data_IF_073560468117
#
_entry.id   IF_073560468117
#
_cell.length_a   1.000
_cell.length_b   1.000
_cell.length_c   1.000
_cell.angle_alpha   90.00
_cell.angle_beta   90.00
_cell.angle_gamma   90.00
#
_symmetry.space_group_name_H-M   'P 1'
#
loop_
_entity.id
_entity.type
_entity.pdbx_description
1 polymer ?
#
# COMPACT_ATOMS: atom_id res chain seq x y z
N UNK A 1 16.34 4.83 1.47
CA UNK A 1 15.01 4.49 1.09
C UNK A 1 14.08 4.81 1.83
N UNK A 2 14.38 4.87 3.08
CA UNK A 2 13.16 4.75 4.33
C UNK A 2 12.18 6.53 3.75
N UNK A 3 12.68 7.59 3.49
CA UNK A 3 12.27 8.92 3.00
C UNK A 3 11.26 9.00 2.46
N UNK A 4 11.57 8.18 1.16
CA UNK A 4 10.58 7.90 0.13
C UNK A 4 9.45 7.11 0.24
N UNK A 5 9.29 6.27 0.89
CA UNK A 5 8.34 5.37 1.36
C UNK A 5 7.22 6.28 2.41
N UNK A 6 8.27 6.81 3.71
CA UNK A 6 7.35 7.82 4.57
C UNK A 6 6.42 8.94 3.44
N UNK A 7 7.06 9.76 2.45
CA UNK A 7 6.42 10.52 1.62
C UNK A 7 4.95 9.94 1.01
N UNK A 8 5.52 8.87 0.58
CA UNK A 8 4.36 8.18 -0.71
C UNK A 8 3.19 7.61 0.73
N UNK A 9 3.58 7.13 1.91
CA UNK A 9 2.63 6.85 2.70
C UNK A 9 1.94 8.30 3.35
N UNK A 10 2.46 9.00 3.38
CA UNK A 10 1.96 10.59 3.86
C UNK A 10 1.03 11.41 3.03
N UNK A 11 1.55 11.07 2.16
CA UNK A 11 0.82 11.71 0.83
C UNK A 11 -0.86 11.05 0.37
N UNK A 12 -0.52 9.73 0.52
CA UNK A 12 -1.77 8.43 0.41
C UNK A 12 -2.66 8.73 1.75
N UNK A 13 -2.21 9.29 2.51
CA UNK A 13 -2.68 8.91 4.13
C UNK A 13 -3.81 10.09 3.75
N UNK A 14 -3.24 11.49 3.46
CA UNK A 14 -3.71 12.57 3.29
C UNK A 14 -4.86 12.87 2.40
N UNK A 15 -4.41 12.53 0.98
CA UNK A 15 -5.50 11.78 -0.03
C UNK A 15 -6.51 11.49 0.39
N UNK A 16 -6.54 10.12 1.15
CA UNK A 16 -7.54 9.13 1.76
C UNK A 16 -8.44 9.89 2.78
N UNK A 17 -7.59 10.68 3.52
CA UNK A 17 -8.43 11.36 4.97
C UNK A 17 -8.74 13.09 4.60
N UNK A 18 -8.71 13.20 3.26
CA UNK A 18 -9.46 14.66 2.56
C UNK A 18 -10.82 14.09 2.22
N UNK A 19 -11.02 12.85 2.07
CA UNK A 19 -12.37 12.51 1.64
C UNK A 19 -12.57 13.00 0.29
N UNK A 20 -11.82 14.01 -0.31
CA UNK A 20 -11.62 14.59 -1.66
C UNK A 20 -11.81 14.02 -2.84
N UNK A 21 -11.25 12.66 -2.74
CA UNK A 21 -11.04 11.42 -3.85
C UNK A 21 -11.30 10.00 -3.20
N UNK A 22 -12.13 9.57 -4.34
CA UNK A 22 -12.00 8.08 -4.43
C UNK A 22 -11.13 7.60 -3.71
N UNK A 23 -11.37 7.10 -2.15
CA UNK A 23 -10.42 6.22 -1.67
C UNK A 23 -9.90 5.44 -1.76
N UNK A 24 -10.61 4.35 -2.76
CA UNK A 24 -10.21 3.35 -3.54
C UNK A 24 -8.95 3.48 -4.67
N UNK A 25 -9.54 4.26 -5.41
CA UNK A 25 -8.91 5.16 -6.24
C UNK A 25 -7.26 5.24 -5.95
N UNK A 26 -7.05 6.09 -4.65
CA UNK A 26 -5.90 6.38 -3.56
C UNK A 26 -4.56 5.47 -3.16
N UNK A 27 -5.78 4.24 -3.27
CA UNK A 27 -5.50 3.31 -2.45
C UNK A 27 -4.75 2.34 -4.08
N UNK A 28 -5.84 1.95 -4.78
CA UNK A 28 -4.87 1.63 -5.85
C UNK A 28 -3.18 1.87 -6.45
N UNK A 29 -3.78 3.69 -6.55
CA UNK A 29 -2.83 4.24 -7.28
C UNK A 29 -1.40 4.33 -6.35
N UNK A 30 -1.55 4.79 -4.62
CA UNK A 30 -1.11 4.00 -3.86
C UNK A 30 0.05 3.00 -4.17
N UNK A 31 -0.39 1.89 -4.12
CA UNK A 31 0.19 0.71 -4.56
C UNK A 31 0.77 0.41 -5.75
N UNK A 32 0.46 0.88 -6.68
CA UNK A 32 0.86 1.03 -8.26
C UNK A 32 2.40 1.83 -7.87
N UNK A 33 2.38 3.19 -7.40
CA UNK A 33 3.57 4.05 -7.33
C UNK A 33 4.92 3.08 -6.82
N UNK A 34 4.50 2.52 -5.37
CA UNK A 34 5.09 1.75 -4.40
C UNK A 34 5.44 0.45 -4.91
N UNK A 35 5.10 0.49 -6.28
CA UNK A 35 5.22 -1.32 -6.91
C UNK A 35 6.44 -1.11 -7.92
N UNK A 36 6.30 0.43 -8.23
CA UNK A 36 7.05 1.13 -9.73
C UNK A 36 7.87 1.36 -9.67
N UNK A 37 8.06 2.34 -8.25
CA UNK A 37 9.34 2.81 -7.78
C UNK A 37 10.22 1.77 -7.09
N UNK A 38 11.43 1.54 -7.20
CA UNK A 38 12.43 0.91 -6.55
C UNK A 38 12.82 0.68 -4.91
N UNK A 39 11.47 1.00 -4.16
CA UNK A 39 11.15 1.27 -3.23
C UNK A 39 11.18 0.00 -2.10
N UNK A 40 10.79 -1.38 -2.65
CA UNK A 40 10.07 -2.58 -2.60
C UNK A 40 11.04 -3.40 -3.37
N UNK A 41 11.90 -4.28 -2.98
CA UNK A 41 12.59 -5.38 -3.93
C UNK A 41 11.68 -6.10 -4.29
N UNK A 42 11.31 -6.53 -5.59
CA UNK A 42 10.39 -7.39 -6.18
C UNK A 42 9.44 -8.71 -5.58
N UNK A 43 11.02 -9.05 -4.85
CA UNK A 43 10.41 -10.41 -4.14
C UNK A 43 9.70 -10.26 -2.95
N UNK A 44 9.62 -8.84 -1.97
CA UNK A 44 8.81 -8.77 -0.88
C UNK A 44 7.34 -8.42 -1.20
N UNK A 45 6.78 -7.86 -2.24
CA UNK A 45 6.07 -7.21 -2.79
C UNK A 45 4.61 -8.03 -2.79
N UNK A 46 4.30 -9.29 -3.00
CA UNK A 46 3.76 -10.40 -3.21
C UNK A 46 3.82 -11.26 -2.02
N UNK A 47 4.57 -11.91 -1.48
CA UNK A 47 5.13 -12.84 -0.45
C UNK A 47 5.90 -12.73 0.38
N UNK A 48 6.33 -12.56 1.52
CA UNK A 48 7.29 -12.73 2.65
C UNK A 48 6.56 -13.67 2.99
N UNK A 49 6.61 -14.91 3.92
CA UNK A 49 5.64 -16.06 4.68
C UNK A 49 6.17 -15.24 6.51
N UNK A 50 7.12 -13.94 6.72
CA UNK A 50 7.14 -13.66 7.65
C UNK A 50 6.64 -11.91 7.62
N UNK A 51 6.68 -11.25 6.47
CA UNK A 51 6.63 -10.01 6.32
C UNK A 51 5.51 -9.54 5.49
N UNK A 52 4.52 -10.42 4.66
CA UNK A 52 4.09 -10.52 3.22
C UNK A 52 2.50 -10.18 4.16
N UNK A 53 1.38 -9.46 3.12
CA UNK A 53 0.24 -9.13 3.71
C UNK A 53 -0.47 -10.36 3.61
N UNK A 54 -1.16 -10.74 5.06
CA UNK A 54 -1.66 -11.63 6.01
C UNK A 54 -2.91 -11.83 4.90
N UNK A 55 -3.79 -12.58 4.06
CA UNK A 55 -4.57 -12.73 3.49
C UNK A 55 -6.01 -13.46 4.05
N UNK A 56 -5.74 -13.86 5.25
CA UNK A 56 -6.62 -14.51 5.90
C UNK A 56 -7.89 -13.44 6.67
N UNK A 57 -6.81 -12.41 6.67
CA UNK A 57 -8.03 -10.82 7.45
C UNK A 57 -8.69 -10.58 6.16
N UNK A 58 -8.66 -10.39 5.05
CA UNK A 58 -9.34 -10.02 4.53
C UNK A 58 -11.03 -10.68 4.23
N UNK A 59 -10.06 -12.22 3.60
CA UNK A 59 -11.25 -13.37 4.18
C UNK A 59 -12.17 -13.61 5.43
N UNK A 60 -11.44 -13.28 6.41
CA UNK A 60 -12.22 -13.44 8.18
C UNK A 60 -13.61 -12.12 7.80
N UNK A 61 -13.13 -10.73 7.13
CA UNK A 61 -13.83 -10.00 7.24
C UNK A 61 -14.82 -10.30 5.76
N UNK A 62 -14.37 -10.93 4.77
CA UNK A 62 -15.54 -11.54 3.86
C UNK A 62 -16.99 -12.66 4.42
N UNK A 63 -16.74 -13.24 5.71
CA UNK A 63 -16.98 -14.36 6.04
C UNK A 63 -18.56 -13.65 6.95
#
# INVERSE_FOLDING_TARGET
MSVIAVCVFVVAYALIASERINKTLVALAGAAIVVALPVINSEDVFYSHETGIDWDVIFCCWG
#
